data_IF_756281975718
#
_entry.id   IF_756281975718
#
_cell.length_a   1.000
_cell.length_b   1.000
_cell.length_c   1.000
_cell.angle_alpha   90.00
_cell.angle_beta   90.00
_cell.angle_gamma   90.00
#
_symmetry.space_group_name_H-M   'P 1'
#
loop_
_entity.id
_entity.type
_entity.pdbx_description
1 polymer ?
#
# COMPACT_ATOMS: atom_id res chain seq x y z
N UNK A 1 19.29 -5.34 -10.63
CA UNK A 1 18.71 -5.71 -10.29
C UNK A 1 17.23 -5.13 -10.60
N UNK A 2 17.05 -5.36 -10.83
CA UNK A 2 15.40 -4.37 -11.19
C UNK A 2 15.26 -3.91 -10.04
N UNK A 3 14.39 -2.84 -10.46
CA UNK A 3 13.96 -2.06 -9.34
C UNK A 3 12.86 -3.00 -9.24
N UNK A 4 12.95 -2.84 -7.62
CA UNK A 4 12.09 -3.13 -6.82
C UNK A 4 10.54 -2.33 -6.16
N UNK A 5 9.78 -2.97 -6.23
CA UNK A 5 8.83 -2.24 -5.62
C UNK A 5 8.97 -2.24 -3.92
N UNK A 6 8.32 -1.16 -3.55
CA UNK A 6 9.22 -1.11 -1.66
C UNK A 6 8.18 -1.22 -1.08
N UNK A 7 8.57 -1.55 0.05
CA UNK A 7 7.72 -1.99 1.24
C UNK A 7 7.48 -0.72 2.37
N UNK A 8 6.46 -0.67 3.28
CA UNK A 8 5.29 -1.69 3.40
C UNK A 8 4.15 -1.51 1.92
N UNK A 9 4.13 -0.85 1.30
CA UNK A 9 3.61 -0.38 0.35
C UNK A 9 2.75 -1.55 -0.71
N UNK A 10 4.42 -2.17 -0.50
CA UNK A 10 4.51 -3.26 -2.26
C UNK A 10 3.58 -4.37 -0.93
N UNK A 11 3.79 -4.53 0.32
CA UNK A 11 3.27 -5.73 1.08
C UNK A 11 1.36 -5.91 1.14
N UNK A 12 1.41 -4.74 1.87
CA UNK A 12 0.39 -4.18 2.13
C UNK A 12 -0.94 -4.61 0.65
N UNK A 13 -0.49 -4.17 -0.54
CA UNK A 13 -1.48 -4.49 -1.24
C UNK A 13 -1.50 -5.17 -2.07
N UNK A 14 -0.47 -6.17 -2.18
CA UNK A 14 0.01 -7.55 -2.27
C UNK A 14 -1.70 -8.35 -1.37
N UNK A 15 -1.21 -8.03 0.10
CA UNK A 15 -2.50 -8.58 0.96
C UNK A 15 -3.80 -8.46 0.50
N UNK A 16 -3.85 -7.30 -0.39
CA UNK A 16 -5.24 -6.63 -0.32
C UNK A 16 -6.14 -7.16 -2.13
N UNK A 17 -4.77 -7.60 -2.90
CA UNK A 17 -5.31 -8.31 -4.19
C UNK A 17 -4.46 -7.48 -5.21
N UNK A 18 -3.65 -6.55 -5.23
CA UNK A 18 -3.18 -5.92 -6.02
C UNK A 18 -3.32 -4.64 -6.11
N UNK A 19 -3.18 -4.18 -6.94
CA UNK A 19 -2.97 -2.48 -6.98
C UNK A 19 -4.53 -1.76 -7.38
N UNK A 20 -4.81 -2.71 -8.38
CA UNK A 20 -6.10 -2.44 -8.95
C UNK A 20 -7.12 -2.46 -7.75
N UNK A 21 -7.12 -4.02 -7.25
CA UNK A 21 -7.89 -4.32 -5.95
C UNK A 21 -7.72 -2.65 -5.27
N UNK A 22 -6.85 -2.63 -4.73
CA UNK A 22 -6.70 -1.80 -3.52
C UNK A 22 -6.98 -0.44 -4.33
N UNK A 23 -6.82 0.07 -5.31
CA UNK A 23 -7.30 1.49 -5.74
C UNK A 23 -9.25 1.52 -5.92
N UNK A 24 -9.59 -0.19 -5.97
CA UNK A 24 -10.71 0.54 -6.33
C UNK A 24 -11.67 0.71 -4.79
N UNK A 25 -11.15 0.05 -4.38
CA UNK A 25 -11.19 0.21 -2.56
C UNK A 25 -10.75 1.61 -2.12
N UNK A 26 -10.35 2.17 -2.24
CA UNK A 26 -10.11 3.71 -1.91
C UNK A 26 -10.72 4.37 -2.90
N UNK A 27 -11.29 4.16 -4.22
CA UNK A 27 -11.99 4.56 -5.46
C UNK A 27 -10.98 6.00 -5.92
N UNK A 28 -10.02 4.95 -6.05
CA UNK A 28 -8.52 6.17 -6.54
C UNK A 28 -8.33 5.40 -7.99
N UNK A 29 -7.28 6.35 -8.49
CA UNK A 29 -6.69 5.94 -9.89
C UNK A 29 -5.50 4.78 -9.55
N UNK A 30 -5.64 3.50 -10.57
CA UNK A 30 -4.50 2.67 -10.08
C UNK A 30 -3.22 3.65 -10.06
N UNK A 31 -3.05 4.26 -11.00
CA UNK A 31 -1.74 4.69 -10.95
C UNK A 31 -1.13 5.48 -9.54
N UNK A 32 -2.15 5.79 -9.22
CA UNK A 32 -1.96 6.85 -7.39
C UNK A 32 -1.89 5.58 -6.42
N UNK A 33 -1.78 4.44 -6.76
CA UNK A 33 -1.77 3.55 -5.65
C UNK A 33 -0.12 2.79 -6.33
N UNK A 34 0.09 2.51 -7.36
CA UNK A 34 1.28 2.42 -8.01
C UNK A 34 2.63 3.38 -7.28
N UNK A 35 2.42 4.92 -7.30
CA UNK A 35 3.41 5.27 -7.05
C UNK A 35 3.88 5.15 -5.47
N UNK A 36 2.94 4.50 -4.22
CA UNK A 36 3.03 4.13 -3.18
C UNK A 36 4.40 3.26 -3.13
N UNK A 37 4.27 2.31 -4.25
CA UNK A 37 5.76 1.59 -4.28
C UNK A 37 6.57 2.08 -4.79
N UNK A 38 6.72 3.36 -5.65
CA UNK A 38 8.02 3.98 -6.31
C UNK A 38 8.38 4.29 -5.12
N UNK A 39 10.01 4.67 -5.73
CA UNK A 39 10.89 5.71 -5.29
C UNK A 39 10.46 6.89 -5.32
N UNK A 40 10.66 7.68 -4.22
CA UNK A 40 10.78 9.52 -3.90
C UNK A 40 11.03 10.07 -5.52
N UNK A 41 12.07 9.30 -6.04
CA UNK A 41 13.09 10.11 -6.98
C UNK A 41 12.15 9.81 -8.76
N UNK A 42 11.30 8.90 -8.33
CA UNK A 42 10.32 9.21 -9.18
C UNK A 42 8.85 9.07 -8.91
N UNK A 43 8.71 10.27 -8.20
CA UNK A 43 7.30 10.32 -7.95
C UNK A 43 6.07 9.87 -6.80
N UNK A 44 7.10 8.72 -6.54
CA UNK A 44 6.60 8.14 -5.32
C UNK A 44 6.47 8.28 -3.63
N UNK A 45 6.03 7.37 -3.19
CA UNK A 45 5.98 7.68 -1.70
C UNK A 45 7.54 7.09 -1.01
N UNK A 46 8.33 6.21 -1.73
CA UNK A 46 9.17 5.43 -1.10
C UNK A 46 8.89 4.27 -0.52
N UNK A 47 7.43 3.86 -0.78
CA UNK A 47 7.25 1.99 0.19
C UNK A 47 5.86 2.95 1.37
N UNK A 48 5.61 4.20 1.40
CA UNK A 48 4.52 4.37 2.16
C UNK A 48 3.52 4.94 1.88
N UNK A 49 2.09 4.23 2.55
CA UNK A 49 0.57 4.85 1.97
C UNK A 49 0.22 6.23 2.95
N UNK A 50 -0.07 6.73 2.23
CA UNK A 50 -0.62 7.57 2.77
C UNK A 50 -1.91 7.90 4.31
N UNK A 51 -1.34 8.09 5.10
CA UNK A 51 -1.66 7.74 6.73
C UNK A 51 -3.30 7.58 6.38
N UNK A 52 -4.17 9.06 5.60
CA UNK A 52 -5.34 9.39 5.84
C UNK A 52 -5.93 7.98 5.16
N UNK A 53 -5.31 6.69 4.46
CA UNK A 53 -6.05 5.77 4.16
C UNK A 53 -6.00 4.58 4.87
N UNK A 54 -5.44 4.59 5.69
CA UNK A 54 -4.93 2.94 6.17
C UNK A 54 -6.38 2.88 7.37
N UNK A 55 -7.24 3.59 8.18
CA UNK A 55 -8.32 3.33 8.20
C UNK A 55 -9.41 2.35 7.12
N UNK A 56 -9.52 2.78 6.37
CA UNK A 56 -10.34 2.58 5.34
C UNK A 56 -9.37 1.10 4.74
N UNK A 57 -8.28 1.14 4.56
CA UNK A 57 -7.76 -0.47 4.47
C UNK A 57 -7.99 -1.34 5.51
N UNK A 58 -7.75 -1.32 6.48
CA UNK A 58 -7.75 -2.17 7.77
C UNK A 58 -9.52 -2.22 7.63
N UNK A 59 -10.15 -1.31 7.42
CA UNK A 59 -11.44 -2.13 7.32
C UNK A 59 -11.95 -3.03 6.72
N UNK A 60 -11.51 -2.62 5.51
CA UNK A 60 -11.75 -3.39 3.70
C UNK A 60 -11.28 -4.70 4.42
N UNK A 61 -9.96 -5.33 4.87
CA UNK A 61 -9.28 -6.30 5.36
C UNK A 61 -9.95 -6.97 6.37
N UNK A 62 -10.13 -6.41 7.30
CA UNK A 62 -11.03 -6.76 8.12
C UNK A 62 -12.27 -7.79 7.42
N UNK A 63 -12.85 -7.04 6.68
CA UNK A 63 -14.12 -7.50 6.46
C UNK A 63 -13.98 -8.69 5.16
N UNK A 64 -12.73 -8.56 4.41
CA UNK A 64 -12.53 -9.90 3.77
C UNK A 64 -11.57 -10.89 4.48
N UNK A 65 -10.94 -10.43 5.83
CA UNK A 65 -10.36 -11.72 6.96
C UNK A 65 -8.89 -11.73 6.28
N UNK A 66 -8.76 -10.47 5.73
CA UNK A 66 -7.04 -10.56 5.35
C UNK A 66 -6.56 -9.74 6.64
N UNK A 67 -5.30 -10.52 7.04
CA UNK A 67 -4.46 -10.12 8.72
C UNK A 67 -3.99 -9.15 7.51
N UNK A 68 -4.44 -7.77 8.49
CA UNK A 68 -3.46 -6.66 7.85
C UNK A 68 -3.50 -5.83 9.73
N UNK A 69 -2.68 -5.03 10.22
CA UNK A 69 -2.51 -4.20 10.86
C UNK A 69 -2.44 -2.86 11.08
N UNK A 70 -2.09 -1.97 11.85
CA UNK A 70 -1.36 -0.56 11.61
C UNK A 70 -0.02 -1.13 11.61
N UNK A 71 0.87 -1.58 12.27
CA UNK A 71 2.28 -2.05 12.04
C UNK A 71 2.52 -2.49 10.60
N UNK A 72 1.32 -2.73 9.71
CA UNK A 72 2.10 -3.37 8.34
C UNK A 72 2.15 -2.06 7.56
N UNK A 73 1.53 -1.04 8.24
CA UNK A 73 2.01 0.29 7.19
C UNK A 73 3.00 1.41 7.51
N UNK A 74 3.60 0.24 8.75
CA UNK A 74 5.00 1.62 9.40
C UNK A 74 5.93 0.93 8.73
N UNK A 75 7.45 1.79 8.30
CA UNK A 75 8.56 0.99 8.39
C UNK A 75 9.11 1.32 9.42
N UNK A 76 9.79 0.20 9.88
CA UNK A 76 10.67 0.17 10.94
C UNK A 76 12.29 0.20 10.54
N UNK A 77 12.99 1.14 11.46
CA UNK A 77 14.30 1.25 10.93
C UNK A 77 15.09 -0.01 12.00
N UNK A 78 16.66 -0.08 11.61
CA UNK A 78 16.92 -1.27 12.41
C UNK A 78 18.18 -0.63 12.75
#
# INVERSE_FOLDING_TARGET
MTHTQLSPAREVIAKLGGVRATARVLQLNPSAVSRWMMPAERRGTGGSIPQRHWSALIAYAKKERVKLALRDFVTFDK
#
